data_IF_555051732871
#
_entry.id   IF_555051732871
#
_cell.length_a   1.000
_cell.length_b   1.000
_cell.length_c   1.000
_cell.angle_alpha   90.00
_cell.angle_beta   90.00
_cell.angle_gamma   90.00
#
_symmetry.space_group_name_H-M   'P 1'
#
loop_
_entity.id
_entity.type
_entity.pdbx_description
1 polymer ?
#
# COMPACT_ATOMS: atom_id res chain seq x y z
N UNK A 1 34.35 31.96 18.48
CA UNK A 1 35.82 32.71 17.32
C UNK A 1 36.43 31.30 17.14
N UNK A 2 35.65 30.82 15.61
CA UNK A 2 36.35 30.04 14.57
C UNK A 2 36.79 28.24 15.24
N UNK A 3 35.69 28.01 14.72
CA UNK A 3 36.63 26.76 14.30
C UNK A 3 35.50 25.82 13.41
N UNK A 4 34.77 26.25 12.40
CA UNK A 4 33.79 25.82 11.82
C UNK A 4 34.45 25.58 10.06
N UNK A 5 35.94 25.49 9.71
CA UNK A 5 36.08 25.33 8.15
C UNK A 5 37.35 24.63 7.90
N UNK A 6 37.01 23.02 8.53
CA UNK A 6 37.97 22.32 7.77
C UNK A 6 37.35 20.91 7.31
N UNK A 7 36.44 21.25 6.77
CA UNK A 7 36.22 20.28 5.84
C UNK A 7 36.84 20.62 4.25
N UNK A 8 37.30 19.51 3.92
CA UNK A 8 38.35 19.99 2.60
C UNK A 8 37.17 19.97 1.58
N UNK A 9 37.23 21.12 0.51
CA UNK A 9 36.49 20.83 -0.46
C UNK A 9 36.88 19.76 -1.26
N UNK A 10 35.79 18.40 -1.88
CA UNK A 10 35.95 17.46 -2.47
C UNK A 10 35.71 18.20 -3.56
N UNK A 11 35.98 19.26 -4.27
CA UNK A 11 36.35 19.98 -5.38
C UNK A 11 37.49 19.76 -6.59
N UNK A 12 37.66 18.36 -6.44
CA UNK A 12 38.39 17.66 -7.80
C UNK A 12 38.46 16.36 -7.87
N UNK A 13 37.23 16.23 -8.63
CA UNK A 13 36.87 14.46 -9.78
C UNK A 13 36.18 15.60 -10.73
N UNK A 14 37.18 16.35 -11.77
CA UNK A 14 36.74 16.65 -12.75
C UNK A 14 37.61 16.06 -14.10
N UNK A 15 36.89 14.50 -13.34
CA UNK A 15 37.36 13.10 -14.44
C UNK A 15 35.91 12.94 -15.14
N UNK A 16 36.00 12.89 -16.17
CA UNK A 16 35.14 12.52 -17.02
C UNK A 16 34.87 10.97 -16.52
N UNK A 17 34.04 10.52 -15.44
CA UNK A 17 33.49 9.48 -15.17
C UNK A 17 32.29 9.09 -16.32
N UNK A 18 32.67 8.61 -17.42
CA UNK A 18 31.67 8.13 -18.85
C UNK A 18 31.27 6.86 -17.74
N UNK A 19 30.09 6.77 -17.46
CA UNK A 19 29.28 5.64 -16.78
C UNK A 19 29.49 4.75 -18.89
N UNK A 20 30.37 3.92 -18.38
CA UNK A 20 30.30 2.41 -19.70
C UNK A 20 28.71 1.90 -18.75
N UNK A 21 27.82 1.62 -19.38
CA UNK A 21 27.10 0.81 -19.21
C UNK A 21 26.95 -0.72 -18.83
N UNK A 22 27.74 -0.91 -17.85
CA UNK A 22 28.06 -2.50 -17.25
C UNK A 22 26.52 -3.56 -18.07
N UNK A 23 26.72 -3.89 -19.06
CA UNK A 23 25.60 -4.60 -19.48
C UNK A 23 25.86 -5.38 -18.47
N UNK A 24 25.22 -5.82 -17.24
CA UNK A 24 25.02 -6.92 -16.66
C UNK A 24 23.69 -8.09 -17.17
N UNK A 25 23.66 -9.34 -17.94
CA UNK A 25 23.15 -10.28 -18.70
C UNK A 25 22.43 -10.61 -17.46
N UNK A 26 22.51 -10.88 -16.49
CA UNK A 26 22.56 -11.58 -15.13
C UNK A 26 20.65 -11.34 -14.81
N UNK A 27 20.29 -9.99 -14.75
CA UNK A 27 19.12 -9.36 -14.30
C UNK A 27 18.05 -9.78 -15.79
N UNK A 28 18.86 -9.34 -16.75
CA UNK A 28 17.65 -9.54 -18.42
C UNK A 28 17.55 -11.46 -18.17
N UNK A 29 18.52 -12.27 -17.49
CA UNK A 29 18.18 -13.61 -18.12
C UNK A 29 17.38 -14.03 -16.82
N UNK A 30 17.14 -12.86 -15.99
CA UNK A 30 16.57 -13.22 -14.55
C UNK A 30 15.13 -13.03 -15.10
N UNK A 31 14.64 -11.55 -15.94
CA UNK A 31 13.64 -11.73 -16.73
C UNK A 31 12.91 -11.97 -17.48
N UNK A 32 13.74 -13.03 -18.35
CA UNK A 32 13.03 -13.83 -18.94
C UNK A 32 12.48 -15.18 -18.45
N UNK A 33 13.31 -15.46 -17.86
CA UNK A 33 12.77 -16.73 -16.99
C UNK A 33 11.44 -16.27 -16.19
N UNK A 34 11.38 -14.94 -15.41
CA UNK A 34 9.98 -14.85 -15.26
C UNK A 34 9.05 -14.29 -15.91
N UNK A 35 9.71 -13.98 -16.67
CA UNK A 35 8.54 -13.62 -17.85
C UNK A 35 7.40 -14.77 -18.55
N UNK A 36 8.82 -15.84 -18.96
CA UNK A 36 8.07 -17.57 -19.16
C UNK A 36 7.21 -17.99 -18.22
N UNK A 37 7.67 -17.76 -16.68
CA UNK A 37 6.79 -18.16 -16.09
C UNK A 37 5.54 -17.86 -15.65
N UNK A 38 5.71 -16.32 -15.88
CA UNK A 38 4.26 -15.81 -16.16
C UNK A 38 3.53 -16.21 -17.10
N UNK A 39 4.37 -16.13 -18.57
CA UNK A 39 3.50 -16.52 -19.71
C UNK A 39 2.55 -17.55 -19.06
N UNK A 40 3.48 -18.76 -18.23
CA UNK A 40 3.11 -20.01 -18.65
C UNK A 40 1.87 -20.12 -17.18
N UNK A 41 2.07 -19.89 -16.60
CA UNK A 41 0.69 -19.03 -16.06
C UNK A 41 -0.47 -18.51 -16.10
N UNK A 42 -0.33 -17.85 -17.05
CA UNK A 42 -1.47 -16.82 -17.80
C UNK A 42 -1.76 -18.15 -18.81
N UNK A 43 -0.90 -18.70 -19.70
CA UNK A 43 -1.53 -19.83 -20.66
C UNK A 43 -2.27 -20.90 -19.41
N UNK A 44 -2.23 -21.77 -18.28
CA UNK A 44 -2.73 -22.43 -17.66
C UNK A 44 -3.77 -21.32 -17.11
N UNK A 45 -4.34 -20.39 -16.92
CA UNK A 45 -5.13 -19.84 -16.23
C UNK A 45 -6.46 -19.67 -17.02
N UNK A 46 -5.94 -19.55 -18.59
CA UNK A 46 -6.68 -18.99 -20.03
C UNK A 46 -6.99 -20.06 -20.55
N UNK A 47 -6.13 -21.56 -20.46
CA UNK A 47 -6.44 -22.49 -21.57
C UNK A 47 -7.24 -23.53 -20.70
N UNK A 48 -6.79 -23.30 -19.38
CA UNK A 48 -7.44 -24.78 -18.63
C UNK A 48 -8.91 -24.53 -18.59
N UNK A 49 -9.93 -25.46 -19.18
CA UNK A 49 -11.30 -26.21 -18.98
C UNK A 49 -11.77 -25.84 -17.96
N UNK A 50 -11.11 -26.18 -16.41
CA UNK A 50 -11.76 -26.25 -15.21
C UNK A 50 -11.86 -24.75 -15.00
N UNK A 51 -10.86 -23.43 -16.02
CA UNK A 51 -11.36 -21.99 -15.11
C UNK A 51 -12.99 -21.94 -16.73
N UNK A 52 -14.00 -22.17 -16.04
CA UNK A 52 -15.14 -22.13 -16.60
C UNK A 52 -15.16 -20.31 -17.07
N UNK A 53 -14.46 -20.04 -17.91
CA UNK A 53 -14.63 -18.17 -18.42
C UNK A 53 -16.20 -17.87 -18.71
N UNK A 54 -16.68 -19.02 -19.34
CA UNK A 54 -18.24 -18.70 -19.87
C UNK A 54 -18.80 -18.41 -18.43
N UNK A 55 -18.79 -19.07 -17.69
CA UNK A 55 -19.68 -19.45 -16.26
C UNK A 55 -19.25 -17.92 -15.49
N UNK A 56 -18.16 -17.40 -15.45
CA UNK A 56 -16.98 -16.56 -14.23
C UNK A 56 -17.13 -15.13 -15.24
N UNK A 57 -17.76 -15.21 -16.69
CA UNK A 57 -18.50 -13.64 -17.38
C UNK A 57 -20.07 -13.51 -17.12
N UNK A 58 -20.73 -14.35 -16.66
CA UNK A 58 -22.14 -14.66 -16.46
C UNK A 58 -22.38 -14.08 -15.25
N UNK A 59 -21.71 -15.14 -14.24
CA UNK A 59 -21.73 -14.32 -12.72
C UNK A 59 -20.50 -13.02 -12.67
N UNK A 60 -19.77 -12.67 -13.19
CA UNK A 60 -19.46 -11.43 -12.92
C UNK A 60 -20.54 -10.15 -13.48
N UNK A 61 -21.46 -10.14 -14.14
CA UNK A 61 -22.63 -9.48 -14.41
C UNK A 61 -23.87 -9.94 -14.15
N UNK A 62 -23.80 -10.38 -12.83
CA UNK A 62 -24.60 -10.90 -12.58
C UNK A 62 -25.37 -9.80 -11.66
N UNK A 63 -26.28 -9.85 -11.79
CA UNK A 63 -26.76 -8.40 -10.85
C UNK A 63 -26.58 -9.02 -9.43
N UNK A 64 -26.50 -10.16 -8.88
CA UNK A 64 -26.12 -9.79 -7.63
C UNK A 64 -24.80 -9.71 -6.82
N UNK A 65 -23.72 -9.84 -8.25
CA UNK A 65 -21.85 -9.29 -7.69
C UNK A 65 -22.38 -8.00 -7.90
N UNK A 66 -23.04 -7.40 -9.15
CA UNK A 66 -23.11 -5.72 -9.36
C UNK A 66 -23.71 -5.28 -8.08
N UNK A 67 -24.47 -5.59 -7.79
CA UNK A 67 -25.20 -5.27 -6.31
C UNK A 67 -24.00 -5.34 -5.02
N UNK A 68 -23.16 -6.73 -4.93
CA UNK A 68 -22.71 -7.08 -3.31
C UNK A 68 -21.09 -5.68 -4.28
N UNK A 69 -21.00 -5.69 -5.43
CA UNK A 69 -19.49 -4.54 -5.60
C UNK A 69 -20.18 -3.20 -5.09
N UNK A 70 -21.33 -3.00 -5.29
CA UNK A 70 -22.15 -1.54 -5.11
C UNK A 70 -22.31 -1.02 -3.78
N UNK A 71 -22.50 -2.22 -2.90
CA UNK A 71 -22.29 -2.54 -1.40
C UNK A 71 -21.10 -1.95 -0.70
N UNK A 72 -19.57 -2.64 -1.22
CA UNK A 72 -18.58 -2.96 -0.31
C UNK A 72 -18.39 -0.95 -0.69
N UNK A 73 -18.63 -0.88 -2.12
CA UNK A 73 -18.20 1.03 -2.76
C UNK A 73 -18.47 1.67 -1.82
N UNK A 74 -19.97 1.54 -1.17
CA UNK A 74 -20.77 2.46 -0.98
C UNK A 74 -20.37 2.31 0.85
N UNK A 75 -20.07 1.33 1.09
CA UNK A 75 -19.29 0.92 3.03
C UNK A 75 -18.24 1.61 2.98
N UNK A 76 -17.14 1.15 1.56
CA UNK A 76 -16.17 1.88 2.08
C UNK A 76 -15.78 3.39 1.89
N UNK A 77 -16.66 4.43 1.32
CA UNK A 77 -16.63 5.37 0.48
C UNK A 77 -17.26 5.98 1.91
N UNK A 78 -18.71 5.57 2.74
CA UNK A 78 -19.08 6.16 3.91
C UNK A 78 -18.47 5.77 5.01
N UNK A 79 -17.15 4.75 5.27
CA UNK A 79 -16.45 4.48 6.41
C UNK A 79 -15.30 5.59 6.25
N UNK A 80 -14.75 5.92 4.78
CA UNK A 80 -13.52 7.22 4.81
C UNK A 80 -14.31 8.35 5.19
N UNK A 81 -15.42 8.84 4.70
CA UNK A 81 -16.30 10.19 4.52
C UNK A 81 -16.27 10.12 6.71
N UNK A 82 -16.59 9.26 6.95
CA UNK A 82 -16.59 9.09 9.05
C UNK A 82 -15.65 8.81 9.31
N UNK A 83 -14.32 8.71 9.10
CA UNK A 83 -13.00 8.77 9.33
C UNK A 83 -12.31 10.08 9.32
N UNK A 84 -12.96 10.53 8.24
CA UNK A 84 -12.12 12.08 7.94
C UNK A 84 -12.72 13.02 8.98
N UNK A 85 -13.87 12.69 9.30
CA UNK A 85 -15.01 14.04 10.09
C UNK A 85 -14.21 13.75 11.58
N UNK A 86 -14.27 12.24 11.43
CA UNK A 86 -13.35 12.02 12.70
C UNK A 86 -12.71 12.65 12.74
N UNK A 87 -11.24 12.41 11.95
CA UNK A 87 -9.78 13.01 12.07
C UNK A 87 -9.89 14.53 12.14
N UNK A 88 -10.30 15.19 11.41
CA UNK A 88 -10.80 16.52 11.37
C UNK A 88 -11.05 17.06 12.74
N UNK A 89 -12.23 17.10 13.23
CA UNK A 89 -12.36 16.71 14.90
C UNK A 89 -11.55 16.34 15.88
N UNK A 90 -10.50 15.51 16.17
CA UNK A 90 -9.54 15.47 16.84
C UNK A 90 -8.46 16.13 15.94
N UNK A 91 -7.82 16.40 15.19
CA UNK A 91 -6.72 17.40 14.52
C UNK A 91 -7.15 19.31 15.20
N UNK A 92 -8.66 19.07 15.16
CA UNK A 92 -8.80 20.61 16.06
C UNK A 92 -8.95 20.68 17.08
N UNK A 93 -9.36 19.72 18.31
CA UNK A 93 -8.76 19.42 19.27
C UNK A 93 -7.60 19.42 20.01
N UNK A 94 -6.64 18.41 19.15
CA UNK A 94 -4.93 18.59 18.79
C UNK A 94 -4.56 20.05 19.14
N UNK A 95 -5.35 20.66 18.56
CA UNK A 95 -4.86 22.58 18.50
C UNK A 95 -5.04 23.18 19.71
N UNK A 96 -6.35 22.75 20.33
CA UNK A 96 -6.88 23.60 21.91
C UNK A 96 -5.59 22.83 22.79
N UNK A 97 -5.64 23.90 23.90
CA UNK A 97 -4.66 24.10 24.65
C UNK A 97 -4.83 23.21 25.77
N UNK A 98 -6.19 22.54 25.73
CA UNK A 98 -6.83 21.64 26.39
C UNK A 98 -5.61 19.99 26.80
N UNK A 99 -5.25 20.07 27.90
CA UNK A 99 -4.33 18.65 27.55
C UNK A 99 -5.37 16.89 27.59
N UNK A 100 -6.31 17.39 27.93
CA UNK A 100 -7.59 16.11 27.57
C UNK A 100 -8.07 15.80 26.42
N UNK A 101 -8.11 16.68 25.58
CA UNK A 101 -8.47 16.62 24.23
C UNK A 101 -7.43 16.46 23.17
N UNK A 102 -6.24 16.45 24.10
CA UNK A 102 -4.79 15.55 23.06
C UNK A 102 -4.77 14.38 23.62
N UNK A 103 -4.68 13.95 24.74
CA UNK A 103 -4.98 12.83 25.29
C UNK A 103 -6.11 11.67 24.45
N UNK A 104 -6.98 12.14 23.99
CA UNK A 104 -8.19 11.32 23.67
C UNK A 104 -7.84 10.97 22.03
N UNK A 105 -7.38 12.50 21.50
CA UNK A 105 -6.60 12.07 20.07
C UNK A 105 -5.55 11.29 19.90
N UNK A 106 -4.60 11.50 20.72
CA UNK A 106 -3.56 10.52 20.94
C UNK A 106 -3.54 8.94 21.52
N UNK A 107 -4.69 8.60 22.15
CA UNK A 107 -5.38 7.75 22.05
C UNK A 107 -6.25 6.75 21.08
N UNK A 108 -6.90 7.78 20.56
CA UNK A 108 -7.45 6.97 19.35
C UNK A 108 -6.71 7.09 17.97
N UNK A 109 -5.86 7.92 17.42
CA UNK A 109 -4.60 7.26 16.84
C UNK A 109 -3.95 6.05 17.28
N UNK A 110 -3.46 6.00 18.67
CA UNK A 110 -2.50 4.90 18.71
C UNK A 110 -3.78 3.51 18.56
N UNK A 111 -4.85 3.70 19.39
CA UNK A 111 -5.77 2.57 18.81
C UNK A 111 -5.91 1.86 17.80
N UNK A 112 -6.47 2.92 16.36
CA UNK A 112 -6.81 2.40 15.19
C UNK A 112 -5.65 1.80 14.61
N UNK A 113 -4.23 2.73 15.15
CA UNK A 113 -2.66 2.27 14.55
C UNK A 113 -2.18 1.09 14.82
N UNK A 114 -2.24 1.07 16.02
CA UNK A 114 -1.72 -0.01 17.32
C UNK A 114 -2.15 -1.12 17.87
N UNK A 115 -3.64 -1.38 17.35
CA UNK A 115 -4.52 -2.55 17.91
C UNK A 115 -4.11 -3.40 16.80
N UNK A 116 -2.87 -4.71 17.37
CA UNK A 116 -2.93 -5.84 16.47
C UNK A 116 -4.53 -6.25 16.21
N UNK A 117 -4.70 -6.74 14.60
CA UNK A 117 -5.71 -7.23 13.86
C UNK A 117 -6.18 -8.56 14.54
N UNK A 118 -5.07 -9.27 14.83
CA UNK A 118 -4.63 -10.74 15.64
C UNK A 118 -5.18 -10.59 16.91
N UNK A 119 -5.19 -9.63 17.68
CA UNK A 119 -6.02 -9.28 19.08
C UNK A 119 -7.07 -9.01 18.83
N UNK A 120 -7.80 -8.74 17.92
CA UNK A 120 -9.22 -8.54 17.95
C UNK A 120 -9.61 -10.03 17.11
N UNK A 121 -8.60 -10.98 16.36
CA UNK A 121 -9.22 -11.98 15.82
C UNK A 121 -9.32 -13.12 16.89
N UNK A 122 -8.36 -13.09 17.76
CA UNK A 122 -8.30 -13.74 19.49
C UNK A 122 -9.37 -13.43 20.11
N UNK A 123 -10.29 -12.25 20.28
CA UNK A 123 -11.29 -11.70 21.39
C UNK A 123 -12.67 -12.56 21.16
N UNK A 124 -12.51 -12.64 19.31
CA UNK A 124 -14.09 -12.62 18.78
C UNK A 124 -14.22 -14.10 17.55
N UNK A 125 -13.15 -14.75 17.25
CA UNK A 125 -13.02 -15.92 16.44
C UNK A 125 -12.19 -16.89 16.97
N UNK A 126 -12.45 -17.24 18.29
CA UNK A 126 -11.93 -18.56 18.81
C UNK A 126 -13.21 -19.21 19.39
#
# INVERSE_FOLDING_TARGET
MFNSLNKKPLQNSQGSERILPVKNPGPIVAGVIVAIIACSLLYSIVTNPRFEWNVVGIYLISNNVLAGIGWTLILTFLSMIIAIVLAIGLAMMRKSVNPVLRAVSWFFIWFFRGTPVYTQLVFWGM
#
